data_IF_908766106015
#
_entry.id   IF_908766106015
#
_cell.length_a   1.000
_cell.length_b   1.000
_cell.length_c   1.000
_cell.angle_alpha   90.00
_cell.angle_beta   90.00
_cell.angle_gamma   90.00
#
_symmetry.space_group_name_H-M   'P 1'
#
loop_
_entity.id
_entity.type
_entity.pdbx_description
1 polymer ?
#
# COMPACT_ATOMS: atom_id res chain seq x y z
N UNK A 1 2.15 -9.98 17.88
CA UNK A 1 2.70 -10.65 16.31
C UNK A 1 2.62 -11.84 15.79
N UNK A 2 2.20 -12.41 15.00
CA UNK A 2 2.13 -14.17 14.47
C UNK A 2 3.42 -14.14 13.35
N UNK A 3 3.92 -15.64 13.55
CA UNK A 3 4.90 -15.70 12.59
C UNK A 3 4.51 -15.56 10.92
N UNK A 4 3.36 -15.10 10.29
CA UNK A 4 3.13 -15.12 9.09
C UNK A 4 3.15 -13.63 9.16
N UNK A 5 3.08 -12.57 10.08
CA UNK A 5 2.85 -11.22 10.01
C UNK A 5 4.57 -10.78 9.87
N UNK A 6 5.39 -11.66 10.94
CA UNK A 6 6.80 -11.64 10.56
C UNK A 6 7.61 -11.92 9.61
N UNK A 7 7.05 -13.28 8.53
CA UNK A 7 7.66 -13.75 7.84
C UNK A 7 6.94 -12.39 6.19
N UNK A 8 5.97 -11.74 6.41
CA UNK A 8 5.42 -10.68 5.65
C UNK A 8 6.24 -10.32 5.64
N UNK A 9 6.90 -9.26 6.79
CA UNK A 9 7.93 -8.11 6.55
C UNK A 9 8.96 -8.04 6.33
N UNK A 10 9.94 -9.91 6.77
CA UNK A 10 11.07 -10.08 5.85
C UNK A 10 11.10 -10.06 4.30
N UNK A 11 9.56 -10.53 3.62
CA UNK A 11 9.47 -10.67 2.50
C UNK A 11 10.00 -9.86 1.57
N UNK A 12 11.22 -10.04 0.80
CA UNK A 12 12.19 -9.29 -0.35
C UNK A 12 11.40 -9.70 -1.67
N UNK A 13 10.00 -10.10 -1.89
CA UNK A 13 9.13 -10.33 -2.74
C UNK A 13 8.68 -8.98 -3.61
N UNK A 14 9.02 -8.48 -4.84
CA UNK A 14 8.38 -7.56 -5.54
C UNK A 14 6.54 -7.80 -5.68
N UNK A 15 5.94 -6.44 -5.15
CA UNK A 15 4.81 -6.41 -5.48
C UNK A 15 4.48 -6.75 -7.07
N UNK A 16 3.10 -7.41 -6.59
CA UNK A 16 2.51 -7.85 -7.75
C UNK A 16 1.42 -7.02 -8.36
N UNK A 17 0.56 -7.03 -9.27
CA UNK A 17 -0.35 -6.33 -9.61
C UNK A 17 -2.10 -6.85 -8.56
N UNK A 18 -1.59 -8.61 -8.18
CA UNK A 18 -3.00 -9.22 -7.28
C UNK A 18 -2.41 -8.58 -5.91
N UNK A 19 -1.12 -7.96 -5.35
CA UNK A 19 -0.84 -7.43 -4.32
C UNK A 19 -1.58 -5.92 -3.97
N UNK A 20 -1.31 -5.49 -5.54
CA UNK A 20 -2.10 -3.99 -5.07
C UNK A 20 -3.38 -4.03 -5.44
N UNK A 21 -3.77 -4.91 -5.82
CA UNK A 21 -5.37 -4.89 -6.08
C UNK A 21 -5.53 -5.28 -4.38
N UNK A 22 -5.06 -5.89 -3.77
CA UNK A 22 -5.44 -6.46 -2.74
C UNK A 22 -5.42 -5.54 -1.60
N UNK A 23 -4.42 -4.76 -1.90
CA UNK A 23 -3.76 -3.68 -0.32
C UNK A 23 -4.98 -2.24 -0.83
N UNK A 24 -5.25 -2.14 -1.88
CA UNK A 24 -6.04 -1.00 -2.33
C UNK A 24 -7.45 -0.98 -2.21
N UNK A 25 -7.99 -2.38 -2.08
CA UNK A 25 -8.92 -2.64 -1.77
C UNK A 25 -9.22 -3.00 -0.01
N UNK A 26 -8.32 -2.73 0.55
CA UNK A 26 -8.67 -2.90 2.02
C UNK A 26 -8.12 -2.03 3.31
N UNK A 27 -7.39 -0.96 2.19
CA UNK A 27 -6.61 0.12 3.32
C UNK A 27 -7.42 1.12 3.59
N UNK A 28 -8.75 1.53 2.40
CA UNK A 28 -9.61 2.84 2.95
C UNK A 28 -9.33 3.99 3.84
N UNK A 29 -9.81 4.24 4.61
CA UNK A 29 -9.34 5.75 5.42
C UNK A 29 -8.08 5.25 5.84
N UNK A 30 -7.17 7.04 6.16
CA UNK A 30 -5.54 6.65 6.46
C UNK A 30 -5.05 6.20 5.09
N UNK A 31 -5.35 6.23 3.84
CA UNK A 31 -4.30 5.87 2.80
C UNK A 31 -3.13 7.20 2.64
N UNK A 32 -3.84 9.19 2.78
CA UNK A 32 -2.87 9.42 2.91
C UNK A 32 -1.80 9.79 3.77
N UNK A 33 -1.94 8.85 5.05
CA UNK A 33 -0.63 8.67 5.68
C UNK A 33 0.16 7.82 5.32
N UNK A 34 -0.31 6.61 4.67
CA UNK A 34 0.76 5.61 3.90
C UNK A 34 0.95 6.57 2.79
N UNK A 35 0.65 6.95 2.10
CA UNK A 35 1.02 7.64 0.98
C UNK A 35 2.36 8.86 1.01
N UNK A 36 2.01 9.69 2.33
CA UNK A 36 3.08 10.48 3.09
C UNK A 36 4.45 9.50 3.36
N UNK A 37 4.36 8.38 4.04
CA UNK A 37 5.30 7.65 4.91
C UNK A 37 6.04 7.39 3.30
N UNK A 38 5.36 6.96 1.72
CA UNK A 38 6.11 6.52 0.59
C UNK A 38 6.50 7.71 0.13
N UNK A 39 6.49 8.79 0.85
CA UNK A 39 7.04 10.14 0.02
C UNK A 39 6.37 11.02 -0.84
N UNK A 40 5.10 10.76 -1.04
CA UNK A 40 4.19 11.62 -1.47
C UNK A 40 4.31 12.87 -0.90
N UNK A 41 4.20 14.00 -1.64
CA UNK A 41 3.55 15.46 -1.08
C UNK A 41 2.33 15.16 -1.15
N UNK A 42 1.67 16.70 -0.46
CA UNK A 42 0.49 16.69 -0.09
C UNK A 42 -0.09 17.03 -1.22
N UNK A 43 0.39 18.14 -2.32
CA UNK A 43 0.12 18.19 -3.75
C UNK A 43 -0.11 16.84 -4.52
N UNK A 44 1.23 16.39 -4.38
CA UNK A 44 0.50 15.13 -5.25
C UNK A 44 -0.15 14.19 -4.65
N UNK A 45 -0.71 14.00 -3.76
CA UNK A 45 -1.74 13.13 -3.24
C UNK A 45 -2.80 13.77 -3.45
N UNK A 46 -3.41 15.00 -3.29
CA UNK A 46 -4.43 15.86 -3.72
C UNK A 46 -4.79 15.65 -5.17
N UNK A 47 -3.60 15.60 -6.25
CA UNK A 47 -3.61 15.06 -7.59
C UNK A 47 -4.00 13.61 -7.67
N UNK A 48 -3.78 13.06 -6.91
CA UNK A 48 -4.15 11.30 -7.39
C UNK A 48 -5.24 11.34 -7.08
N UNK A 49 -5.72 12.03 -5.76
CA UNK A 49 -7.35 12.24 -4.87
C UNK A 49 -8.62 12.95 -6.30
N UNK A 50 -7.56 13.80 -6.96
CA UNK A 50 -8.55 14.44 -8.01
C UNK A 50 -8.85 13.68 -9.08
N UNK A 51 -7.91 13.46 -9.75
CA UNK A 51 -7.51 12.38 -10.76
C UNK A 51 -8.58 11.34 -11.06
N UNK A 52 -8.32 10.33 -9.81
CA UNK A 52 -8.88 9.09 -9.71
C UNK A 52 -10.08 9.11 -8.85
N UNK A 53 -10.60 10.02 -7.99
CA UNK A 53 -12.19 9.43 -6.83
C UNK A 53 -13.01 9.36 -7.70
N UNK A 54 -13.33 9.80 -9.09
CA UNK A 54 -14.17 9.88 -9.95
C UNK A 54 -15.15 7.99 -9.91
N UNK A 55 -13.38 7.48 -9.91
CA UNK A 55 -13.36 5.88 -9.83
C UNK A 55 -13.57 5.31 -8.62
N UNK A 56 -13.70 6.15 -7.33
CA UNK A 56 -14.07 5.81 -6.20
C UNK A 56 -12.18 5.33 -5.60
N UNK A 57 -12.03 5.83 -4.11
CA UNK A 57 -11.40 5.93 -3.06
C UNK A 57 -10.39 4.44 -3.82
N UNK A 58 -10.44 3.53 -3.74
CA UNK A 58 -9.70 2.22 -4.42
C UNK A 58 -8.95 2.30 -5.87
N UNK A 59 -9.20 2.72 -6.87
CA UNK A 59 -8.72 3.65 -7.75
C UNK A 59 -7.68 4.61 -7.32
N UNK A 60 -7.84 5.34 -6.75
CA UNK A 60 -6.90 6.32 -5.96
C UNK A 60 -5.67 5.59 -5.33
N UNK A 61 -5.99 5.03 -4.67
CA UNK A 61 -4.68 4.30 -3.67
C UNK A 61 -4.30 3.13 -4.63
N UNK A 62 -5.10 2.41 -5.87
CA UNK A 62 -4.65 1.96 -6.78
C UNK A 62 -3.24 2.21 -7.56
N UNK A 63 -3.86 3.37 -8.50
CA UNK A 63 -3.02 4.05 -9.11
C UNK A 63 -2.09 4.89 -8.14
N UNK A 64 -1.90 4.75 -7.18
CA UNK A 64 -0.49 5.38 -5.98
C UNK A 64 0.00 5.00 -5.94
N UNK A 65 -0.35 3.43 -5.72
CA UNK A 65 0.75 2.60 -5.42
C UNK A 65 1.29 1.77 -6.96
N UNK A 66 0.69 1.74 -7.78
CA UNK A 66 1.33 1.63 -9.05
C UNK A 66 2.60 2.27 -9.59
N UNK A 67 2.04 3.66 -9.39
CA UNK A 67 3.16 4.88 -9.31
C UNK A 67 4.33 4.61 -8.73
N UNK A 68 4.03 3.87 -7.59
CA UNK A 68 5.53 3.60 -6.83
C UNK A 68 6.34 2.46 -7.01
N UNK A 69 5.09 1.90 -7.13
CA UNK A 69 6.54 0.55 -7.73
C UNK A 69 7.13 0.60 -9.06
N UNK A 70 6.45 1.54 -9.70
CA UNK A 70 7.41 2.26 -11.27
C UNK A 70 8.82 3.28 -10.89
N UNK A 71 8.43 4.32 -10.00
CA UNK A 71 9.32 4.81 -9.65
C UNK A 71 10.41 4.36 -8.64
N UNK A 72 9.98 3.74 -7.83
CA UNK A 72 10.98 2.94 -6.52
C UNK A 72 10.70 1.34 -6.80
N UNK A 73 11.20 0.52 -7.75
CA UNK A 73 10.94 -1.00 -8.13
C UNK A 73 11.78 -1.28 -6.95
N UNK A 74 12.94 -1.46 -6.77
CA UNK A 74 13.54 -1.94 -5.47
C UNK A 74 13.22 -1.65 -4.53
N UNK A 75 12.48 -1.04 -3.80
CA UNK A 75 11.83 -0.75 -2.77
C UNK A 75 10.44 -1.03 -2.65
N UNK A 76 9.95 -1.54 -3.91
CA UNK A 76 8.99 -1.70 -3.96
C UNK A 76 8.10 -3.78 -3.85
N UNK A 77 8.82 -3.38 -2.09
CA UNK A 77 8.87 -4.86 -2.34
C UNK A 77 7.27 -4.97 -0.75
N UNK A 78 6.75 -6.61 -0.56
CA UNK A 78 5.62 -7.06 0.11
C UNK A 78 6.07 -6.63 2.10
N UNK A 79 7.51 -7.11 2.11
CA UNK A 79 7.91 -6.16 3.08
C UNK A 79 8.13 -4.62 3.31
N UNK A 80 8.28 -4.15 2.55
CA UNK A 80 8.08 -2.74 2.89
C UNK A 80 6.91 -2.44 2.69
N UNK A 81 6.12 -2.29 2.03
CA UNK A 81 4.69 -1.61 1.95
C UNK A 81 3.68 -2.47 3.89
N UNK A 82 3.90 -3.65 3.88
CA UNK A 82 3.34 -4.44 5.03
C UNK A 82 3.98 -3.50 6.61
N UNK A 83 4.95 -3.16 6.62
CA UNK A 83 5.66 -2.43 7.44
C UNK A 83 5.24 -0.63 7.27
N UNK A 84 5.17 -0.62 6.02
CA UNK A 84 4.38 1.08 6.55
C UNK A 84 3.19 1.29 6.75
N UNK A 85 2.35 -0.06 5.77
CA UNK A 85 0.87 -0.37 6.78
C UNK A 85 0.61 -0.49 7.93
N UNK A 86 1.28 -1.00 8.64
CA UNK A 86 1.82 -1.37 10.06
C UNK A 86 1.69 -0.47 11.04
N UNK A 87 2.71 0.34 10.70
CA UNK A 87 3.33 1.96 10.93
C UNK A 87 2.01 2.89 11.57
N UNK A 88 1.27 2.95 10.09
CA UNK A 88 0.49 3.92 9.38
C UNK A 88 -0.85 3.62 9.59
N UNK A 89 -1.28 2.46 11.09
CA UNK A 89 -2.40 1.79 11.60
C UNK A 89 -3.49 1.37 10.40
N UNK A 90 -2.52 0.75 9.55
CA UNK A 90 -3.45 -0.25 8.53
C UNK A 90 -3.24 -1.62 9.15
N UNK A 91 -3.09 -2.25 10.44
CA UNK A 91 -2.87 -3.41 11.01
C UNK A 91 -3.65 -4.57 9.90
N UNK A 92 -5.44 -4.41 9.98
CA UNK A 92 -6.02 -5.15 9.41
C UNK A 92 -5.57 -5.56 7.59
N UNK A 93 -5.26 -4.78 7.39
CA UNK A 93 -4.62 -5.00 6.20
C UNK A 93 -3.53 -6.14 5.94
N UNK A 94 -2.56 -5.89 6.85
CA UNK A 94 -1.79 -6.68 7.34
C UNK A 94 -1.90 -7.84 7.71
N UNK A 95 -2.80 -8.18 8.28
CA UNK A 95 -3.42 -9.27 8.73
C UNK A 95 -3.91 -10.01 8.14
N UNK A 96 -4.80 -9.22 6.93
CA UNK A 96 -5.41 -9.94 5.81
C UNK A 96 -4.46 -10.67 4.79
N UNK A 97 -3.52 -10.02 4.39
CA UNK A 97 -2.16 -9.98 3.63
C UNK A 97 -1.65 -11.97 4.32
N UNK A 98 -1.54 -11.54 5.53
CA UNK A 98 -1.14 -12.82 5.78
C UNK A 98 -1.61 -13.92 5.92
N UNK A 99 -3.02 -14.10 5.97
CA UNK A 99 -3.62 -15.00 5.78
C UNK A 99 -4.31 -15.22 4.74
N UNK A 100 -3.58 -14.66 3.10
CA UNK A 100 -3.88 -14.29 1.98
C UNK A 100 -3.16 -15.37 1.51
N UNK A 101 -1.76 -15.72 1.82
CA UNK A 101 -0.25 -15.82 1.11
C UNK A 101 -0.50 -17.58 1.51
#
# INVERSE_FOLDING_TARGET
>A
MTKEIQNLFESNNHLNRQDLIFVSAHMGKGWENVARALEYSEGQIFQFHTDFIKSGIKEVIYQLLLDWTRIKPNEATIGRIAKLLWDNHQKEVVKLMADSK
#
